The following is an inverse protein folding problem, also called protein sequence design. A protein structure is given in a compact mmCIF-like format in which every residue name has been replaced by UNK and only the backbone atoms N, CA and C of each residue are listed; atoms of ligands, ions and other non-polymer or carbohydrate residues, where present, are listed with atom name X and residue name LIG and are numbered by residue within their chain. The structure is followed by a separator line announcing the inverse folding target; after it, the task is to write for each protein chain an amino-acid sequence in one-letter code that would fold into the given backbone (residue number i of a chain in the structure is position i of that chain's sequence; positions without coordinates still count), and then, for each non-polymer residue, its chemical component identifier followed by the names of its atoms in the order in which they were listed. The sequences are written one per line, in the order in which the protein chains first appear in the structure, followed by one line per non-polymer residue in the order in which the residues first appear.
data_IF_979190788565
#
_entry.id   IF_979190788565
#
_cell.length_a   1.000
_cell.length_b   1.000
_cell.length_c   1.000
_cell.angle_alpha   90.00
_cell.angle_beta   90.00
_cell.angle_gamma   90.00
#
_symmetry.space_group_name_H-M   'P 1'
#
loop_
_entity.id
_entity.type
_entity.pdbx_description
1 polymer ?
#
# COMPACT_ATOMS: atom_id res chain seq x y z
N UNK A 1 6.48 -9.23 41.42
CA UNK A 1 5.62 -9.27 40.43
C UNK A 1 4.10 -9.40 40.36
N UNK A 2 3.28 -8.36 40.92
CA UNK A 2 1.74 -8.40 40.68
C UNK A 2 1.03 -8.72 39.61
N UNK A 3 0.55 -9.81 39.78
CA UNK A 3 -0.60 -10.19 38.61
C UNK A 3 -1.39 -9.45 37.57
N UNK A 4 -1.61 -8.21 38.27
CA UNK A 4 -1.68 -6.99 37.32
C UNK A 4 -1.16 -6.49 36.25
N UNK A 5 0.29 -6.69 37.21
CA UNK A 5 1.29 -6.13 35.87
C UNK A 5 1.80 -6.83 34.87
N UNK A 6 1.84 -8.22 35.06
CA UNK A 6 1.69 -8.92 33.69
C UNK A 6 0.43 -9.45 32.88
N UNK A 7 -0.64 -9.19 33.41
CA UNK A 7 -1.74 -9.34 32.89
C UNK A 7 -1.14 -8.02 31.37
N UNK A 8 -1.15 -6.76 31.94
CA UNK A 8 -1.03 -5.25 31.13
C UNK A 8 0.30 -5.79 30.54
N UNK A 9 1.19 -6.41 30.53
CA UNK A 9 2.39 -6.44 29.60
C UNK A 9 1.85 -7.91 28.46
N UNK A 10 1.29 -8.38 28.77
CA UNK A 10 0.37 -9.08 27.98
C UNK A 10 -0.61 -8.75 26.91
N UNK A 11 -1.36 -7.87 27.37
CA UNK A 11 -2.29 -7.17 26.63
C UNK A 11 -1.36 -6.05 25.75
N UNK A 12 -0.40 -5.84 26.03
CA UNK A 12 0.69 -4.37 25.16
C UNK A 12 1.23 -4.98 24.68
N UNK A 13 1.68 -6.64 24.63
CA UNK A 13 2.69 -7.06 23.54
C UNK A 13 1.41 -7.48 22.48
N UNK A 14 0.42 -8.26 23.11
CA UNK A 14 -0.72 -9.04 21.77
C UNK A 14 -1.56 -7.23 21.40
N UNK A 15 -1.63 -6.31 21.59
CA UNK A 15 -1.54 -4.92 20.69
C UNK A 15 -0.74 -4.59 19.78
N UNK A 16 0.75 -4.37 20.54
CA UNK A 16 1.73 -4.18 19.19
C UNK A 16 1.84 -5.35 17.98
N UNK A 17 1.64 -6.43 18.63
CA UNK A 17 1.69 -7.39 17.04
C UNK A 17 1.15 -7.20 16.11
N UNK A 18 -0.42 -7.34 17.05
CA UNK A 18 -1.78 -7.25 15.88
C UNK A 18 -1.32 -5.52 14.72
N UNK A 19 -1.30 -4.31 15.57
CA UNK A 19 -0.70 -3.19 15.30
C UNK A 19 0.21 -3.35 13.91
N UNK A 20 1.43 -3.85 14.75
CA UNK A 20 2.30 -4.17 13.56
C UNK A 20 2.06 -5.07 12.07
N UNK A 21 1.51 -5.88 12.11
CA UNK A 21 0.42 -6.77 11.08
C UNK A 21 -0.13 -5.56 10.49
N UNK A 22 -1.00 -5.00 10.91
CA UNK A 22 -2.13 -4.30 9.78
C UNK A 22 -1.59 -3.35 9.46
N UNK A 23 -0.19 -2.59 10.32
CA UNK A 23 0.56 -1.29 9.28
C UNK A 23 1.18 -1.86 8.49
N UNK A 24 1.79 -3.09 8.64
CA UNK A 24 2.35 -4.04 7.24
C UNK A 24 1.89 -4.25 5.94
N UNK A 25 0.10 -4.75 6.54
CA UNK A 25 -0.40 -5.14 5.11
C UNK A 25 -0.97 -3.54 4.63
N UNK A 26 -1.16 -2.37 5.43
CA UNK A 26 -1.08 -1.43 4.51
C UNK A 26 -0.40 -1.06 4.35
N UNK A 27 0.87 -1.01 4.32
CA UNK A 27 1.77 -0.74 3.75
C UNK A 27 2.02 -1.14 2.76
N UNK A 28 2.09 -2.65 3.14
CA UNK A 28 2.25 -3.39 1.39
C UNK A 28 1.21 -3.38 0.69
N UNK A 29 -0.09 -2.87 1.16
CA UNK A 29 -1.30 -2.34 0.23
C UNK A 29 -0.96 -1.21 -0.65
N UNK A 30 -0.37 -0.50 -0.04
CA UNK A 30 0.28 1.57 -0.61
C UNK A 30 1.45 1.06 -1.20
N UNK A 31 2.10 0.50 -0.94
CA UNK A 31 3.72 0.14 -1.67
C UNK A 31 3.30 -0.64 -3.11
N UNK A 32 2.16 -1.37 -3.06
CA UNK A 32 1.60 -2.08 -4.31
C UNK A 32 0.56 -1.14 -5.46
N UNK A 33 -0.29 -0.49 -4.76
CA UNK A 33 -0.86 0.68 -5.21
C UNK A 33 -0.73 2.17 -5.88
N UNK A 34 -0.05 2.62 -4.79
CA UNK A 34 0.39 4.04 -4.70
C UNK A 34 1.78 3.84 -5.59
N UNK A 35 2.93 2.72 -5.22
CA UNK A 35 4.30 2.72 -6.79
C UNK A 35 3.19 1.89 -8.20
N UNK A 36 2.80 3.07 -8.88
CA UNK A 36 2.61 2.75 -10.41
C UNK A 36 3.16 1.64 -11.15
N UNK A 37 3.38 0.17 -10.19
CA UNK A 37 4.00 -0.55 -11.10
C UNK A 37 4.87 -0.74 -10.05
N UNK A 38 5.46 -1.97 -9.90
CA UNK A 38 6.47 -2.48 -9.22
C UNK A 38 7.71 -2.62 -10.16
N UNK A 39 7.50 -2.18 -11.39
CA UNK A 39 8.79 -1.68 -12.03
C UNK A 39 9.02 0.05 -12.63
N UNK A 40 9.76 0.83 -11.52
CA UNK A 40 9.21 2.14 -11.49
C UNK A 40 10.46 2.67 -12.18
N UNK A 41 11.42 1.56 -13.30
CA UNK A 41 12.16 1.86 -14.67
C UNK A 41 11.32 2.38 -15.42
N UNK A 42 10.49 2.03 -15.64
CA UNK A 42 9.23 2.04 -17.43
C UNK A 42 8.64 3.35 -17.44
N UNK A 43 9.23 4.07 -18.41
CA UNK A 43 8.00 5.15 -18.92
C UNK A 43 6.87 5.32 -19.16
N UNK A 44 6.45 3.93 -19.24
CA UNK A 44 5.33 3.25 -19.52
C UNK A 44 4.32 2.76 -18.12
N UNK A 45 3.04 2.74 -18.21
CA UNK A 45 2.27 2.52 -17.32
C UNK A 45 0.87 1.92 -18.03
N UNK A 46 0.62 0.36 -17.63
CA UNK A 46 -0.56 0.05 -17.93
C UNK A 46 -1.95 0.73 -17.35
N UNK A 47 -2.96 1.33 -18.14
CA UNK A 47 -4.40 0.98 -17.42
C UNK A 47 -5.07 0.23 -16.83
N UNK A 48 -5.33 0.27 -15.58
CA UNK A 48 -6.22 -0.93 -14.97
C UNK A 48 -7.85 -1.52 -15.75
N UNK A 49 -8.06 -0.15 -16.81
CA UNK A 49 -9.41 -0.44 -16.94
C UNK A 49 -9.18 -1.12 -18.20
N UNK A 50 -8.53 -0.65 -19.24
CA UNK A 50 -8.40 -0.79 -20.98
C UNK A 50 -6.86 -1.28 -21.37
N UNK A 51 -5.94 -1.84 -20.38
CA UNK A 51 -4.34 -2.28 -20.71
C UNK A 51 -3.88 -1.41 -21.26
N UNK A 52 -3.93 -0.11 -22.10
CA UNK A 52 -3.64 0.52 -22.85
C UNK A 52 -2.50 1.35 -22.01
N UNK A 53 -1.16 1.15 -22.44
CA UNK A 53 0.24 1.91 -21.92
C UNK A 53 -0.10 3.64 -22.16
N UNK A 54 0.24 3.85 -21.14
CA UNK A 54 0.21 5.21 -20.92
C UNK A 54 1.66 5.78 -20.50
N UNK A 55 2.23 6.99 -20.96
CA UNK A 55 3.30 7.61 -20.58
C UNK A 55 2.95 7.63 -18.90
N UNK A 56 4.08 7.33 -18.16
CA UNK A 56 4.28 7.76 -16.78
C UNK A 56 3.83 9.26 -16.30
N UNK A 57 3.46 9.93 -15.30
CA UNK A 57 3.56 10.68 -14.72
C UNK A 57 3.72 10.74 -12.97
N UNK A 58 4.33 11.37 -12.30
CA UNK A 58 5.05 11.21 -11.35
C UNK A 58 3.84 11.24 -10.27
N UNK A 59 2.90 12.25 -10.79
CA UNK A 59 1.25 13.11 -9.50
C UNK A 59 0.33 12.25 -9.96
N UNK A 60 -0.27 12.66 -11.32
CA UNK A 60 -1.62 12.66 -11.71
C UNK A 60 -1.09 11.64 -13.14
N UNK A 61 -1.78 10.23 -12.77
CA UNK A 61 -1.87 9.65 -14.32
C UNK A 61 -3.57 9.58 -14.72
N UNK A 62 -3.49 9.68 -15.95
CA UNK A 62 -4.60 9.96 -16.49
C UNK A 62 -4.72 8.69 -17.99
N UNK A 63 -5.92 7.74 -17.82
CA UNK A 63 -5.53 7.28 -19.28
C UNK A 63 -5.83 7.70 -20.21
N UNK A 64 -4.89 8.12 -21.40
CA UNK A 64 -5.49 8.71 -22.80
C UNK A 64 -6.61 8.17 -23.44
N UNK A 65 -7.49 7.17 -23.03
CA UNK A 65 -8.20 6.20 -24.00
C UNK A 65 -9.17 6.19 -22.92
N UNK A 66 -9.25 6.00 -21.51
CA UNK A 66 -10.26 6.49 -20.88
C UNK A 66 -10.60 7.34 -20.15
N UNK A 67 -9.71 8.05 -20.42
CA UNK A 67 -9.59 9.64 -19.44
C UNK A 67 -10.49 10.03 -17.75
N UNK A 68 -9.67 8.52 -17.86
CA UNK A 68 -10.00 8.13 -16.00
C UNK A 68 -8.61 7.99 -15.05
N UNK A 69 -8.51 8.97 -13.96
CA UNK A 69 -7.50 8.65 -12.99
C UNK A 69 -6.99 7.59 -12.41
N UNK A 70 -6.01 7.64 -12.53
CA UNK A 70 -5.38 5.66 -11.40
C UNK A 70 -3.75 6.35 -10.90
#
# INVERSE_FOLDING_TARGET
MDGIALIGVLIASGLAIVATVHYGIKAYHHFLYDNKGINQNTSLVECPKCGTLNKRHHNDQQCKECYISF
#
